data_IF_625434961135
#
_entry.id   IF_625434961135
#
_cell.length_a   1.000
_cell.length_b   1.000
_cell.length_c   1.000
_cell.angle_alpha   90.00
_cell.angle_beta   90.00
_cell.angle_gamma   90.00
#
_symmetry.space_group_name_H-M   'P 1'
#
loop_
_entity.id
_entity.type
_entity.pdbx_description
1 polymer ?
#
# COMPACT_ATOMS: atom_id res chain seq x y z
N UNK A 1 9.29 7.73 -33.64
CA UNK A 1 9.36 7.05 -32.19
C UNK A 1 8.11 6.91 -31.72
N UNK A 2 6.91 6.79 -31.33
CA UNK A 2 5.72 7.02 -30.20
C UNK A 2 6.09 7.16 -29.11
N UNK A 3 6.52 8.24 -28.26
CA UNK A 3 6.95 9.11 -27.18
C UNK A 3 5.92 7.86 -26.55
N UNK A 4 7.05 7.05 -25.26
CA UNK A 4 6.01 6.44 -24.34
C UNK A 4 5.34 7.32 -23.26
N UNK A 5 3.97 7.58 -22.98
CA UNK A 5 2.82 7.98 -22.77
C UNK A 5 3.51 7.90 -21.07
N UNK A 6 3.83 8.47 -20.41
CA UNK A 6 3.62 8.58 -18.88
C UNK A 6 2.13 9.57 -18.55
N UNK A 7 1.43 8.86 -17.02
CA UNK A 7 0.24 9.15 -16.54
C UNK A 7 0.84 9.15 -14.86
N UNK A 8 0.94 9.99 -14.11
CA UNK A 8 0.74 10.29 -12.94
C UNK A 8 -0.25 10.32 -12.39
N UNK A 9 -1.12 9.10 -11.50
CA UNK A 9 -2.34 9.05 -10.70
C UNK A 9 -1.95 9.51 -9.23
N UNK A 10 -2.20 10.65 -9.01
CA UNK A 10 -1.63 11.52 -7.81
C UNK A 10 -3.09 11.51 -6.87
N UNK A 11 -3.15 11.46 -5.67
CA UNK A 11 -3.67 11.85 -4.33
C UNK A 11 -3.35 10.94 -3.02
N UNK A 12 -4.19 11.24 -1.99
CA UNK A 12 -4.60 10.70 -1.04
C UNK A 12 -4.44 8.96 -0.80
N UNK A 13 -4.01 8.36 0.20
CA UNK A 13 -4.43 6.71 0.10
C UNK A 13 -5.77 6.55 0.18
N UNK A 14 -6.17 5.76 0.05
CA UNK A 14 -7.34 4.92 -0.24
C UNK A 14 -8.28 5.90 -1.38
N UNK A 15 -8.11 6.04 -2.58
CA UNK A 15 -8.37 7.04 -3.50
C UNK A 15 -8.54 6.10 -4.81
N UNK A 16 -8.19 4.70 -4.52
CA UNK A 16 -8.84 3.90 -5.97
C UNK A 16 -7.76 4.14 -7.14
N UNK A 17 -6.29 4.56 -6.69
CA UNK A 17 -5.13 4.72 -7.56
C UNK A 17 -4.80 3.29 -7.91
N UNK A 18 -4.37 2.62 -7.13
CA UNK A 18 -4.03 1.22 -7.03
C UNK A 18 -5.16 0.01 -8.35
N UNK A 19 -6.28 0.17 -7.94
CA UNK A 19 -7.39 -0.24 -8.66
C UNK A 19 -7.53 0.34 -10.13
N UNK A 20 -7.30 1.67 -9.83
CA UNK A 20 -7.44 2.42 -11.51
C UNK A 20 -5.94 1.46 -12.29
N UNK A 21 -4.67 1.23 -12.07
CA UNK A 21 -3.84 0.39 -12.14
C UNK A 21 -3.91 -0.68 -12.95
N UNK A 22 -4.57 -1.73 -11.58
CA UNK A 22 -4.92 -2.92 -12.10
C UNK A 22 -5.78 -3.06 -13.38
N UNK A 23 -6.99 -2.05 -13.24
CA UNK A 23 -8.25 -2.21 -14.54
C UNK A 23 -7.19 -1.89 -15.89
N UNK A 24 -6.36 -0.49 -15.76
CA UNK A 24 -5.49 0.01 -16.85
C UNK A 24 -4.86 -1.42 -17.62
N UNK A 25 -4.13 -1.84 -16.43
CA UNK A 25 -3.07 -2.65 -16.83
C UNK A 25 -3.64 -3.98 -17.90
N UNK A 26 -4.83 -4.43 -17.35
CA UNK A 26 -5.43 -5.77 -17.81
C UNK A 26 -6.69 -5.36 -19.52
N UNK A 27 -6.42 -3.46 -19.75
CA UNK A 27 -6.59 -3.29 -20.90
C UNK A 27 -5.48 -3.23 -21.95
N UNK A 28 -4.95 -3.69 -21.33
CA UNK A 28 -2.98 -3.66 -22.43
C UNK A 28 -3.13 -5.51 -22.50
N UNK A 29 -2.35 -6.18 -23.34
CA UNK A 29 -1.90 -7.36 -24.29
C UNK A 29 -0.65 -7.55 -23.02
N UNK A 30 -0.30 -7.00 -22.39
CA UNK A 30 0.78 -7.36 -21.78
C UNK A 30 1.21 -6.39 -20.22
N UNK A 31 1.43 -6.29 -19.58
CA UNK A 31 1.53 -5.30 -18.40
C UNK A 31 2.69 -5.86 -17.21
N UNK A 32 2.94 -4.70 -16.22
CA UNK A 32 3.53 -4.97 -14.77
C UNK A 32 3.20 -3.98 -14.01
N UNK A 33 2.94 -4.30 -12.81
CA UNK A 33 2.68 -3.76 -11.69
C UNK A 33 4.31 -4.00 -10.42
N UNK A 34 4.33 -2.86 -9.81
CA UNK A 34 5.36 -2.92 -8.62
C UNK A 34 4.54 -2.14 -7.75
N UNK A 35 4.42 -2.96 -6.31
CA UNK A 35 4.14 -2.72 -5.23
C UNK A 35 4.85 -2.47 -4.26
N UNK A 36 4.56 -1.74 -3.07
CA UNK A 36 5.59 -1.57 -2.17
C UNK A 36 5.50 -2.09 -0.95
N UNK A 37 4.88 -3.19 -1.39
CA UNK A 37 4.58 -4.54 0.05
C UNK A 37 4.26 -5.88 -0.76
N UNK A 38 5.29 -6.95 -0.34
CA UNK A 38 4.51 -8.13 -0.96
C UNK A 38 3.66 -8.18 -0.61
N UNK A 39 2.76 -8.18 0.62
CA UNK A 39 1.25 -8.82 0.83
C UNK A 39 0.28 -7.65 -0.22
N UNK A 40 0.53 -6.57 -0.22
CA UNK A 40 -0.29 -6.09 -1.61
C UNK A 40 0.00 -6.76 -3.10
N UNK A 41 0.94 -7.24 -3.06
CA UNK A 41 1.52 -7.55 -4.66
C UNK A 41 0.72 -9.19 -4.57
N UNK A 42 0.80 -9.99 -3.60
CA UNK A 42 0.07 -11.09 -3.52
C UNK A 42 -2.02 -10.97 -3.29
N UNK A 43 -2.05 -10.12 -2.61
CA UNK A 43 -3.73 -9.79 -2.59
C UNK A 43 -3.80 -9.50 -4.09
N UNK A 44 -3.54 -8.36 -4.65
CA UNK A 44 -3.53 -8.21 -5.92
C UNK A 44 -3.59 -9.50 -6.68
N UNK A 45 -2.26 -10.22 -6.81
CA UNK A 45 -2.51 -11.50 -7.65
C UNK A 45 -3.53 -12.05 -7.10
N UNK A 46 -3.96 -12.71 -6.06
CA UNK A 46 -5.19 -13.74 -5.69
C UNK A 46 -6.64 -12.85 -6.31
N UNK A 47 -6.64 -11.52 -6.13
CA UNK A 47 -7.38 -10.98 -6.83
C UNK A 47 -8.21 -10.86 -8.41
N UNK A 48 -6.75 -10.86 -9.38
CA UNK A 48 -6.90 -10.98 -10.57
C UNK A 48 -6.64 -12.20 -10.88
N UNK A 49 -6.46 -13.72 -10.48
CA UNK A 49 -6.35 -14.83 -10.79
C UNK A 49 -7.98 -15.28 -10.60
N UNK A 50 -8.72 -14.74 -10.09
CA UNK A 50 -9.94 -14.62 -9.81
C UNK A 50 -10.88 -14.16 -11.14
N UNK A 51 -10.17 -13.56 -12.13
CA UNK A 51 -10.54 -12.81 -12.98
C UNK A 51 -9.88 -13.26 -14.39
N UNK A 52 -9.31 -13.94 -13.99
CA UNK A 52 -8.18 -13.92 -15.51
C UNK A 52 -7.47 -15.14 -15.23
N UNK A 53 -7.68 -16.09 -16.24
CA UNK A 53 -6.33 -17.08 -16.64
C UNK A 53 -5.09 -17.37 -15.95
N UNK A 54 -5.11 -17.96 -14.76
CA UNK A 54 -3.98 -18.04 -13.89
C UNK A 54 -2.24 -18.76 -14.47
N UNK A 55 -2.15 -19.15 -15.22
CA UNK A 55 -1.28 -18.93 -16.73
C UNK A 55 -1.10 -18.01 -17.14
N UNK A 56 -1.52 -16.72 -16.93
CA UNK A 56 -1.15 -15.33 -17.62
C UNK A 56 -0.44 -14.34 -16.85
N UNK A 57 -1.08 -15.00 -15.29
CA UNK A 57 -0.60 -13.98 -14.35
C UNK A 57 1.03 -14.40 -13.32
N UNK A 58 1.78 -13.55 -13.37
CA UNK A 58 3.44 -13.81 -12.43
C UNK A 58 2.80 -12.76 -11.17
N UNK A 59 3.53 -13.50 -10.19
CA UNK A 59 3.79 -13.29 -8.85
C UNK A 59 5.46 -12.79 -8.61
N UNK A 60 5.75 -11.78 -8.22
CA UNK A 60 7.33 -11.72 -8.05
C UNK A 60 7.73 -11.06 -6.99
N UNK A 61 7.78 -11.95 -5.70
CA UNK A 61 8.68 -11.00 -4.38
C UNK A 61 9.96 -11.82 -4.01
N UNK A 62 10.36 -11.01 -3.05
CA UNK A 62 11.17 -11.44 -2.48
C UNK A 62 11.52 -12.65 -2.24
N UNK A 63 10.17 -13.36 -1.39
CA UNK A 63 10.27 -14.89 -1.18
C UNK A 63 9.19 -15.48 -1.79
N UNK A 64 8.48 -14.99 -3.03
CA UNK A 64 7.78 -16.04 -3.66
C UNK A 64 8.07 -15.74 -5.02
N UNK A 65 7.83 -16.84 -5.96
CA UNK A 65 7.84 -16.42 -7.39
C UNK A 65 6.53 -17.64 -7.98
N UNK A 66 6.15 -17.16 -8.78
CA UNK A 66 5.05 -17.85 -9.26
C UNK A 66 5.15 -17.12 -10.90
N UNK A 67 5.76 -18.12 -11.65
CA UNK A 67 5.92 -17.16 -13.45
C UNK A 67 5.53 -18.70 -13.84
N UNK A 68 4.41 -18.70 -14.33
CA UNK A 68 3.78 -19.36 -15.29
C UNK A 68 4.54 -18.74 -16.81
N UNK A 69 4.86 -19.92 -17.88
CA UNK A 69 5.61 -19.78 -19.08
C UNK A 69 4.49 -19.09 -20.17
N UNK A 70 3.60 -18.81 -20.09
CA UNK A 70 2.41 -17.68 -20.69
C UNK A 70 2.32 -16.85 -20.08
N UNK A 71 2.98 -16.23 -18.76
CA UNK A 71 2.68 -15.14 -17.94
C UNK A 71 2.84 -13.65 -19.03
N UNK A 72 1.83 -12.81 -18.97
CA UNK A 72 1.63 -11.40 -19.53
C UNK A 72 1.33 -10.47 -18.58
N UNK A 73 1.02 -10.51 -17.47
CA UNK A 73 0.74 -10.08 -16.57
C UNK A 73 1.47 -9.90 -15.23
N UNK A 74 2.26 -9.11 -14.83
CA UNK A 74 3.71 -9.46 -13.93
C UNK A 74 2.88 -8.30 -12.69
N UNK A 75 2.47 -9.22 -11.24
CA UNK A 75 2.76 -8.47 -10.07
C UNK A 75 3.93 -8.29 -9.27
N UNK A 76 4.49 -7.34 -8.38
CA UNK A 76 5.58 -7.10 -8.53
C UNK A 76 5.71 -6.76 -6.97
N UNK A 77 6.79 -7.04 -5.94
CA UNK A 77 6.93 -6.05 -5.03
C UNK A 77 8.17 -5.01 -5.87
N UNK A 78 8.32 -3.77 -5.57
CA UNK A 78 9.20 -3.11 -6.66
C UNK A 78 10.96 -3.30 -7.00
N UNK A 79 11.17 -3.90 -5.59
CA UNK A 79 12.30 -4.25 -5.78
C UNK A 79 12.71 -5.60 -6.97
N UNK A 80 11.33 -6.27 -7.20
CA UNK A 80 11.66 -7.59 -7.58
C UNK A 80 10.99 -7.47 -8.99
N UNK A 81 11.02 -6.17 -9.57
CA UNK A 81 10.40 -5.85 -10.85
C UNK A 81 11.32 -6.08 -11.70
N UNK A 82 11.26 -7.96 -12.92
CA UNK A 82 11.90 -7.60 -14.17
C UNK A 82 11.83 -6.38 -14.86
N UNK A 83 13.34 -5.79 -14.81
CA UNK A 83 13.66 -4.51 -15.58
C UNK A 83 13.93 -4.55 -17.49
N UNK A 84 14.55 -6.23 -17.28
CA UNK A 84 14.81 -6.71 -18.99
C UNK A 84 13.26 -6.84 -20.11
N UNK A 85 12.09 -7.32 -19.16
CA UNK A 85 11.48 -7.03 -19.82
C UNK A 85 10.10 -6.22 -20.57
N UNK A 86 10.16 -6.17 -21.89
CA UNK A 86 9.47 -5.27 -22.95
C UNK A 86 7.87 -5.09 -22.61
N UNK A 87 6.99 -4.74 -21.52
CA UNK A 87 5.62 -4.91 -21.57
C UNK A 87 4.93 -3.65 -22.04
N UNK A 88 3.68 -3.69 -22.40
CA UNK A 88 2.73 -2.87 -22.79
C UNK A 88 2.35 -1.60 -22.10
N UNK A 89 2.66 -2.18 -20.81
CA UNK A 89 2.12 -1.16 -19.67
C UNK A 89 2.95 -1.67 -17.94
N UNK A 90 3.03 -0.29 -17.68
CA UNK A 90 4.09 -0.78 -16.78
C UNK A 90 3.46 0.34 -15.55
N UNK A 91 3.23 0.05 -14.08
CA UNK A 91 3.28 0.30 -12.74
C UNK A 91 3.66 0.86 -11.82
N UNK A 92 4.10 1.72 -11.58
CA UNK A 92 4.71 1.75 -9.85
C UNK A 92 3.55 2.36 -9.23
N UNK A 93 3.96 1.74 -7.76
CA UNK A 93 3.10 2.05 -6.42
C UNK A 93 3.68 2.77 -5.65
N UNK A 94 2.57 3.85 -4.65
CA UNK A 94 3.71 4.35 -3.89
C UNK A 94 4.81 5.30 -4.16
N UNK A 95 5.08 5.96 -5.60
CA UNK A 95 6.05 6.85 -5.69
C UNK A 95 6.73 7.43 -4.53
N UNK A 96 6.26 8.17 -4.00
CA UNK A 96 6.90 8.53 -2.76
C UNK A 96 7.84 8.01 -1.95
N UNK A 97 7.88 6.81 -1.90
CA UNK A 97 9.01 5.62 -1.39
C UNK A 97 10.33 6.35 -1.93
N UNK A 98 10.02 7.27 -3.20
CA UNK A 98 11.52 7.56 -3.54
C UNK A 98 12.43 8.13 -2.11
N UNK A 99 11.69 8.42 -1.35
CA UNK A 99 11.68 9.26 -0.06
C UNK A 99 12.44 8.27 1.25
N UNK A 100 12.44 6.97 1.24
CA UNK A 100 12.41 6.13 2.15
C UNK A 100 13.99 6.11 2.43
N UNK A 101 14.65 5.93 3.41
CA UNK A 101 15.88 6.00 3.44
C UNK A 101 16.47 4.50 3.05
N UNK A 102 15.94 3.38 3.24
CA UNK A 102 16.91 2.18 2.87
C UNK A 102 15.84 1.56 1.38
N UNK A 103 14.96 1.76 1.35
CA UNK A 103 14.27 1.68 0.21
C UNK A 103 14.18 2.57 -1.06
N UNK A 104 14.40 4.29 -0.79
CA UNK A 104 14.39 5.04 -1.65
C UNK A 104 14.76 4.78 -2.67
N UNK A 105 15.91 4.05 -3.09
CA UNK A 105 17.12 3.92 -3.68
C UNK A 105 16.61 3.07 -4.42
N UNK A 106 15.98 1.84 -4.57
CA UNK A 106 14.84 1.39 -5.63
C UNK A 106 13.78 2.12 -6.44
N UNK A 107 13.01 2.39 -5.36
CA UNK A 107 12.04 3.12 -6.04
C UNK A 107 12.37 4.46 -7.05
N UNK A 108 13.51 4.59 -6.53
CA UNK A 108 14.30 6.32 -7.43
C UNK A 108 14.90 4.68 -8.66
N UNK A 109 15.45 4.18 -8.71
CA UNK A 109 16.09 3.70 -9.85
C UNK A 109 14.80 2.85 -11.49
N UNK A 110 13.61 2.45 -10.23
CA UNK A 110 12.28 2.19 -11.14
C UNK A 110 11.93 3.40 -11.70
N UNK A 111 11.80 3.97 -11.10
CA UNK A 111 10.93 5.63 -11.28
C UNK A 111 11.72 6.16 -12.42
N UNK A 112 12.99 6.06 -12.85
CA UNK A 112 13.85 6.23 -14.00
C UNK A 112 14.02 5.88 -15.02
N UNK A 113 13.65 4.26 -14.58
CA UNK A 113 14.67 3.51 -15.62
C UNK A 113 13.60 2.33 -16.10
N UNK A 114 12.32 2.23 -15.46
CA UNK A 114 11.39 1.32 -15.66
C UNK A 114 10.25 2.15 -16.65
N UNK A 115 10.25 1.68 -18.30
CA UNK A 115 8.78 2.17 -18.83
C UNK A 115 8.04 1.11 -19.58
N UNK A 116 6.84 1.40 -19.89
CA UNK A 116 6.10 0.65 -20.62
C UNK A 116 6.10 1.29 -21.88
N UNK A 117 5.97 -0.09 -22.72
CA UNK A 117 6.36 0.62 -24.45
C UNK A 117 4.83 1.69 -24.62
N UNK A 118 3.88 1.33 -24.27
CA UNK A 118 2.78 2.19 -24.29
C UNK A 118 2.29 2.96 -23.46
N UNK A 119 2.58 2.62 -22.48
CA UNK A 119 2.20 3.52 -20.67
C UNK A 119 3.19 3.59 -20.01
N UNK A 120 3.35 4.16 -19.15
CA UNK A 120 4.08 3.88 -17.77
C UNK A 120 2.66 4.74 -16.53
N UNK A 121 2.46 4.07 -15.87
CA UNK A 121 1.04 4.61 -15.27
C UNK A 121 2.35 4.64 -13.25
N UNK A 122 2.11 6.43 -13.21
CA UNK A 122 3.37 6.30 -11.46
C UNK A 122 1.93 6.51 -10.44
N UNK A 123 1.53 5.54 -9.75
CA UNK A 123 0.99 6.21 -8.71
C UNK A 123 1.35 6.47 -7.47
N UNK A 124 1.01 7.83 -6.44
CA UNK A 124 1.37 7.83 -5.30
C UNK A 124 0.89 9.51 -4.95
N UNK A 125 1.72 10.25 -4.25
CA UNK A 125 1.29 11.45 -2.90
C UNK A 125 1.00 12.50 -4.51
N UNK A 126 0.64 13.40 -4.19
CA UNK A 126 0.98 14.99 -4.64
C UNK A 126 2.20 15.73 -4.25
N UNK A 127 2.84 14.93 -3.44
CA UNK A 127 4.21 15.91 -3.16
C UNK A 127 5.21 15.22 -4.05
N UNK A 128 5.17 14.52 -5.25
CA UNK A 128 5.75 13.65 -6.64
C UNK A 128 5.48 14.97 -7.83
N UNK A 129 4.47 15.86 -7.92
CA UNK A 129 3.77 16.04 -8.84
C UNK A 129 5.12 17.28 -9.29
N UNK A 130 6.30 17.94 -8.56
CA UNK A 130 7.10 18.17 -9.01
C UNK A 130 8.30 17.83 -9.58
N UNK A 131 8.34 16.72 -9.17
CA UNK A 131 9.59 15.73 -9.24
C UNK A 131 9.20 15.15 -10.41
N UNK A 132 7.97 14.93 -10.77
CA UNK A 132 7.94 13.80 -12.00
C UNK A 132 7.64 15.19 -13.44
N UNK A 133 6.93 16.31 -12.75
CA UNK A 133 7.38 17.04 -14.12
C UNK A 133 9.20 17.82 -14.48
N UNK A 134 9.90 17.53 -13.48
CA UNK A 134 11.24 17.39 -13.97
C UNK A 134 11.69 16.44 -14.60
N UNK A 135 11.17 14.82 -14.53
CA UNK A 135 11.21 14.17 -15.07
C UNK A 135 10.84 14.20 -16.93
N UNK A 136 9.85 14.33 -16.63
CA UNK A 136 8.74 14.32 -18.00
C UNK A 136 7.87 15.55 -18.16
N UNK A 137 8.01 16.50 -18.70
CA UNK A 137 7.47 17.73 -19.04
C UNK A 137 5.78 17.21 -19.35
N UNK A 138 5.79 16.34 -20.69
CA UNK A 138 4.92 16.27 -21.26
C UNK A 138 3.38 14.64 -20.33
N UNK A 139 3.96 14.65 -19.22
CA UNK A 139 3.17 13.88 -18.29
C UNK A 139 1.84 13.76 -18.05
N UNK A 140 0.91 13.02 -18.17
CA UNK A 140 -0.64 13.63 -18.10
C UNK A 140 -1.15 13.35 -16.33
N UNK A 141 -1.88 14.55 -15.81
CA UNK A 141 -1.51 14.20 -14.18
C UNK A 141 -3.61 14.00 -14.12
N UNK A 142 -3.65 12.29 -13.24
CA UNK A 142 -4.88 12.42 -12.85
C UNK A 142 -4.82 12.44 -11.64
N UNK A 143 -5.73 13.11 -10.98
CA UNK A 143 -5.73 13.79 -9.64
C UNK A 143 -6.57 13.36 -8.79
N UNK A 144 -6.99 12.46 -7.75
CA UNK A 144 -7.60 11.58 -6.99
C UNK A 144 -8.27 12.26 -5.53
N UNK A 145 -9.09 12.42 -5.50
CA UNK A 145 -9.68 13.00 -4.36
C UNK A 145 -9.54 12.25 -3.22
N UNK A 146 -9.85 11.94 -1.84
CA UNK A 146 -10.56 11.54 -0.82
C UNK A 146 -11.71 11.10 -0.76
N UNK A 147 -12.21 10.21 -0.60
CA UNK A 147 -13.72 9.96 -0.77
C UNK A 147 -14.38 10.17 0.28
N UNK A 148 -13.48 10.28 1.71
CA UNK A 148 -14.07 10.69 3.40
C UNK A 148 -13.17 11.79 3.56
N UNK A 149 -13.72 12.46 4.33
CA UNK A 149 -12.85 13.97 5.18
C UNK A 149 -12.22 13.35 6.43
N UNK A 150 -11.13 13.97 6.61
CA UNK A 150 -10.33 13.25 7.32
C UNK A 150 -10.57 14.59 9.03
N UNK A 151 -10.91 14.59 9.52
CA UNK A 151 -11.07 15.27 11.19
C UNK A 151 -9.86 14.81 11.90
N UNK A 152 -9.28 15.91 12.43
CA UNK A 152 -9.06 15.99 14.14
C UNK A 152 -10.01 15.85 15.01
N UNK A 153 -9.91 14.74 16.17
CA UNK A 153 -10.67 14.28 16.96
C UNK A 153 -10.43 14.37 18.70
N UNK A 154 -9.04 14.96 18.78
CA UNK A 154 -8.49 15.02 20.07
C UNK A 154 -8.12 13.60 20.09
N UNK A 155 -8.17 13.40 21.66
CA UNK A 155 -7.85 12.52 22.33
C UNK A 155 -8.89 11.68 23.22
N UNK A 156 -8.79 10.09 23.05
CA UNK A 156 -9.54 9.70 24.40
C UNK A 156 -9.04 8.27 25.08
N UNK A 157 -9.59 7.89 26.24
CA UNK A 157 -8.98 6.77 26.82
C UNK A 157 -9.57 5.76 25.47
N UNK A 158 -8.45 4.34 26.19
CA UNK A 158 -9.08 3.60 25.78
C UNK A 158 -10.65 2.67 26.37
N UNK A 159 -11.26 2.84 27.23
CA UNK A 159 -12.10 2.60 27.72
C UNK A 159 -13.49 3.48 27.00
N UNK A 160 -13.27 4.32 26.24
CA UNK A 160 -14.24 5.14 25.84
C UNK A 160 -14.32 5.34 24.13
N UNK A 161 -13.15 4.86 23.73
CA UNK A 161 -13.10 4.61 22.17
C UNK A 161 -14.69 4.09 21.80
N UNK A 162 -14.74 4.37 20.20
CA UNK A 162 -16.23 3.89 20.02
C UNK A 162 -15.78 2.26 18.72
N UNK A 163 -16.92 1.81 18.46
CA UNK A 163 -16.52 0.82 17.72
C UNK A 163 -15.80 1.22 16.11
N UNK A 164 -15.35 -0.18 15.45
CA UNK A 164 -14.71 0.41 14.10
C UNK A 164 -13.57 1.49 14.44
N UNK A 165 -12.77 0.97 15.16
CA UNK A 165 -11.70 1.84 15.71
C UNK A 165 -10.71 1.05 15.38
N UNK A 166 -9.27 1.66 14.75
CA UNK A 166 -8.04 1.57 14.63
C UNK A 166 -6.97 1.82 15.47
N UNK A 167 -6.22 1.50 16.68
CA UNK A 167 -5.17 2.06 17.26
C UNK A 167 -3.48 1.34 16.88
N UNK A 168 -2.49 2.57 16.48
CA UNK A 168 -1.91 2.09 15.59
C UNK A 168 -0.42 2.56 17.13
N UNK A 169 0.17 1.58 16.71
CA UNK A 169 1.51 1.26 18.06
C UNK A 169 2.63 1.41 16.77
N UNK A 170 3.83 1.41 17.74
CA UNK A 170 4.98 1.35 16.87
C UNK A 170 5.99 0.06 17.01
N UNK A 171 5.24 -0.63 18.15
CA UNK A 171 6.71 -2.16 18.33
C UNK A 171 5.35 -3.29 18.92
N UNK A 172 5.80 -4.51 18.51
CA UNK A 172 4.88 -5.91 18.48
C UNK A 172 4.78 -5.51 20.54
N UNK A 173 5.05 -5.55 20.96
CA UNK A 173 5.24 -5.68 22.42
C UNK A 173 3.93 -4.44 22.58
N UNK A 174 3.84 -3.26 22.26
CA UNK A 174 2.86 -2.37 22.89
C UNK A 174 1.52 -2.86 21.73
N UNK A 175 1.87 -3.26 20.44
CA UNK A 175 -0.05 -4.03 20.15
C UNK A 175 -0.42 -4.82 20.90
N UNK A 176 0.23 -5.65 21.12
CA UNK A 176 0.16 -6.91 22.16
C UNK A 176 -0.86 -6.04 23.44
N UNK A 177 0.33 -5.45 24.04
CA UNK A 177 -0.66 -4.79 25.25
C UNK A 177 -1.84 -4.18 25.24
N UNK A 178 -1.96 -3.26 23.99
CA UNK A 178 -2.87 -2.59 23.64
C UNK A 178 -4.35 -3.64 23.54
N UNK A 179 -3.87 -4.67 22.35
CA UNK A 179 -5.04 -5.28 22.27
C UNK A 179 -5.60 -5.98 23.42
N UNK A 180 -4.67 -6.92 24.45
CA UNK A 180 -4.92 -7.25 26.03
C UNK A 180 -5.65 -6.57 26.92
N UNK A 181 -5.86 -5.04 26.20
CA UNK A 181 -6.52 -3.41 27.24
C UNK A 181 -7.68 -3.90 26.62
N UNK A 182 -7.94 -4.04 25.12
CA UNK A 182 -9.00 -3.94 24.60
C UNK A 182 -9.71 -5.24 25.11
N UNK A 183 -9.07 -6.34 24.90
CA UNK A 183 -9.94 -7.57 25.25
C UNK A 183 -10.73 -7.68 26.28
N UNK A 184 -10.15 -7.04 27.78
CA UNK A 184 -10.61 -6.97 28.98
C UNK A 184 -11.47 -5.70 29.33
N UNK A 185 -11.71 -4.91 28.56
CA UNK A 185 -12.79 -4.08 28.25
C UNK A 185 -13.85 -3.56 27.57
N UNK A 186 -13.54 -4.31 26.44
CA UNK A 186 -14.42 -4.07 25.13
C UNK A 186 -14.39 -5.49 24.25
N UNK A 187 -14.44 -6.60 24.17
CA UNK A 187 -14.76 -7.72 23.88
C UNK A 187 -13.41 -8.31 23.30
N UNK A 188 -12.95 -7.65 22.46
CA UNK A 188 -11.26 -8.31 21.81
C UNK A 188 -11.15 -7.15 20.41
N UNK A 189 -9.96 -7.42 20.42
CA UNK A 189 -9.22 -6.73 18.94
C UNK A 189 -8.56 -7.58 17.86
N UNK A 190 -8.69 -7.47 16.48
CA UNK A 190 -7.85 -8.27 15.69
C UNK A 190 -6.68 -7.27 15.63
N UNK A 191 -5.42 -7.85 15.79
CA UNK A 191 -4.22 -7.27 15.02
C UNK A 191 -3.67 -7.67 13.85
N UNK A 192 -2.86 -6.56 13.03
CA UNK A 192 -2.28 -6.50 12.17
C UNK A 192 -1.04 -5.91 12.07
N UNK A 193 0.16 -6.30 11.90
CA UNK A 193 1.49 -6.36 11.81
C UNK A 193 2.16 -6.44 10.73
N UNK A 194 3.59 -5.82 10.41
CA UNK A 194 4.05 -6.29 9.15
C UNK A 194 4.97 -7.57 8.91
N UNK A 195 5.26 -8.15 10.97
CA UNK A 195 5.64 -9.32 11.35
C UNK A 195 4.66 -10.46 11.10
N UNK A 196 3.76 -10.56 10.65
CA UNK A 196 2.73 -11.60 10.89
C UNK A 196 2.94 -12.36 9.22
N UNK A 197 2.62 -13.59 9.45
CA UNK A 197 2.58 -14.43 8.14
C UNK A 197 1.31 -13.95 7.39
N UNK A 198 1.25 -13.94 5.95
CA UNK A 198 0.26 -13.42 5.24
C UNK A 198 -1.05 -14.24 5.65
N UNK A 199 -0.74 -15.54 5.86
CA UNK A 199 -1.97 -16.54 6.53
C UNK A 199 -2.31 -15.92 7.76
N UNK A 200 -1.98 -15.01 8.80
CA UNK A 200 -2.31 -14.84 10.04
C UNK A 200 -3.43 -13.77 9.58
N UNK A 201 -2.21 -12.59 9.01
CA UNK A 201 -2.90 -11.45 8.53
C UNK A 201 -3.53 -11.36 7.98
N UNK A 202 -4.40 -12.34 7.15
CA UNK A 202 -5.76 -12.30 6.43
C UNK A 202 -7.00 -13.03 7.55
N UNK A 203 -6.51 -13.86 8.27
CA UNK A 203 -7.48 -14.12 9.07
C UNK A 203 -7.26 -13.16 10.30
N UNK A 204 -6.82 -12.39 10.55
CA UNK A 204 -6.91 -11.11 11.89
C UNK A 204 -7.92 -10.35 10.70
N UNK A 205 -7.09 -9.46 9.68
CA UNK A 205 -8.65 -8.70 8.77
C UNK A 205 -9.49 -9.13 8.32
N UNK A 206 -9.93 -10.59 8.00
CA UNK A 206 -11.18 -11.33 8.31
C UNK A 206 -12.05 -11.03 9.57
N UNK A 207 -11.34 -11.34 10.62
CA UNK A 207 -11.71 -11.39 12.21
C UNK A 207 -12.98 -9.66 12.10
N UNK A 208 -12.07 -8.67 11.82
CA UNK A 208 -11.95 -7.42 11.90
C UNK A 208 -13.59 -7.45 10.90
N UNK A 209 -13.49 -7.36 9.66
CA UNK A 209 -14.16 -7.52 8.59
C UNK A 209 -15.91 -8.12 8.87
N UNK A 210 -15.50 -9.62 9.34
CA UNK A 210 -16.93 -10.12 9.86
C UNK A 210 -17.68 -9.50 11.27
N UNK A 211 -17.24 -8.68 11.64
CA UNK A 211 -17.51 -7.75 13.23
C UNK A 211 -17.53 -8.74 14.13
N UNK A 212 -17.05 -9.99 14.04
CA UNK A 212 -16.48 -10.94 15.27
C UNK A 212 -16.13 -10.08 16.40
N UNK A 213 -15.05 -8.77 15.66
CA UNK A 213 -14.42 -7.50 16.83
C UNK A 213 -14.73 -6.44 15.93
N UNK A 214 -14.56 -5.24 17.06
CA UNK A 214 -15.21 -3.70 16.67
C UNK A 214 -13.81 -2.98 16.53
N UNK A 215 -12.63 -3.73 17.07
CA UNK A 215 -11.25 -3.15 16.80
C UNK A 215 -10.35 -3.81 16.57
N UNK A 216 -9.27 -2.71 15.99
CA UNK A 216 -8.35 -2.79 15.33
C UNK A 216 -7.06 -2.67 16.19
N UNK A 217 -5.79 -3.31 16.27
CA UNK A 217 -4.43 -2.83 17.27
C UNK A 217 -3.48 -3.43 15.88
N UNK A 218 -2.73 -2.32 15.41
CA UNK A 218 -2.07 -2.18 14.17
C UNK A 218 -0.90 -1.16 14.53
N UNK A 219 0.35 -2.24 13.12
CA UNK A 219 1.43 -1.35 13.29
C UNK A 219 1.47 -0.18 12.11
N UNK A 220 2.28 1.01 11.47
CA UNK A 220 2.11 1.60 10.57
C UNK A 220 1.66 0.72 9.24
N UNK A 221 2.08 -0.68 9.28
CA UNK A 221 2.00 -1.01 8.19
C UNK A 221 0.22 -1.28 7.68
N UNK A 222 -0.93 -0.84 8.45
CA UNK A 222 -2.14 -0.80 8.42
C UNK A 222 -2.03 0.38 7.02
N UNK A 223 -1.41 1.46 6.83
CA UNK A 223 -1.56 2.40 5.98
C UNK A 223 -0.90 2.12 4.82
N UNK A 224 -0.31 0.74 4.28
CA UNK A 224 0.23 0.51 3.55
C UNK A 224 -0.62 -0.53 2.85
N UNK A 225 -2.24 -0.22 2.07
CA UNK A 225 -2.76 -1.23 1.25
C UNK A 225 -3.88 -2.27 1.94
N UNK A 226 -3.82 -2.13 2.90
CA UNK A 226 -5.22 -2.83 3.79
C UNK A 226 -6.42 -1.89 3.69
N UNK A 227 -7.35 -2.23 2.96
CA UNK A 227 -8.75 -1.80 2.96
C UNK A 227 -9.41 -1.81 4.35
N UNK A 228 -10.02 -1.44 4.91
CA UNK A 228 -10.25 -1.37 5.89
C UNK A 228 -11.38 -0.78 6.57
N UNK A 229 -12.69 -0.97 6.61
CA UNK A 229 -13.89 0.04 7.02
C UNK A 229 -13.96 0.75 9.06
N UNK A 230 -13.00 1.72 8.65
CA UNK A 230 -12.39 1.94 10.20
C UNK A 230 -13.11 3.78 10.15
N UNK A 231 -13.90 4.36 11.22
CA UNK A 231 -14.37 5.32 11.36
C UNK A 231 -13.43 6.39 11.83
N UNK A 232 -12.14 5.53 12.90
CA UNK A 232 -11.51 6.34 13.79
C UNK A 232 -9.94 5.35 13.69
N UNK A 233 -9.04 6.56 14.11
CA UNK A 233 -8.31 5.93 13.88
C UNK A 233 -7.11 6.78 14.67
N UNK A 234 -6.73 5.82 15.99
CA UNK A 234 -5.74 7.28 17.48
C UNK A 234 -4.50 5.99 17.14
N UNK A 235 -3.82 6.96 17.52
CA UNK A 235 -2.09 6.90 17.62
C UNK A 235 -2.11 6.56 19.25
N UNK A 236 -1.26 5.68 19.51
CA UNK A 236 -0.81 5.15 20.95
C UNK A 236 0.37 6.48 21.48
N UNK A 237 1.19 6.54 19.97
CA UNK A 237 2.61 7.99 20.06
C UNK A 237 2.71 8.32 18.56
N UNK A 238 2.93 9.77 18.91
CA UNK A 238 3.35 10.22 17.46
C UNK A 238 5.01 10.78 17.32
N UNK A 239 5.58 9.55 18.09
CA UNK A 239 7.42 9.16 17.94
C UNK A 239 7.34 7.51 17.47
N UNK A 240 8.09 7.10 16.68
CA UNK A 240 8.24 5.76 16.10
C UNK A 240 9.80 5.82 16.14
N UNK A 241 10.14 4.81 16.16
CA UNK A 241 11.91 4.47 16.53
C UNK A 241 12.21 4.00 14.89
N UNK A 242 12.98 4.03 14.07
CA UNK A 242 13.27 4.59 12.87
C UNK A 242 14.37 3.30 12.58
N UNK A 243 14.85 2.45 13.42
CA UNK A 243 15.83 1.40 13.53
C UNK A 243 17.32 2.35 14.01
N UNK A 244 17.00 3.35 14.15
CA UNK A 244 18.40 4.00 14.31
C UNK A 244 18.24 4.97 16.34
N UNK A 245 17.19 5.84 16.03
CA UNK A 245 17.02 6.58 16.97
C UNK A 245 15.32 6.62 16.87
N UNK A 246 14.74 7.32 17.94
CA UNK A 246 13.46 7.74 18.20
C UNK A 246 13.43 8.90 17.67
N UNK A 247 12.19 8.91 16.81
CA UNK A 247 11.69 10.59 16.21
C UNK A 247 9.99 10.55 15.97
N UNK A 248 9.68 11.73 15.91
CA UNK A 248 8.32 12.38 15.49
C UNK A 248 7.88 11.77 14.08
N UNK A 249 6.39 11.14 14.17
CA UNK A 249 5.88 10.88 12.90
C UNK A 249 5.81 12.04 11.88
N UNK A 250 6.31 12.32 10.70
CA UNK A 250 6.34 13.18 9.67
C UNK A 250 4.52 13.39 9.26
N UNK A 251 4.13 14.44 8.90
CA UNK A 251 2.70 14.88 8.36
C UNK A 251 2.20 13.71 7.05
N UNK A 252 3.20 12.83 6.17
CA UNK A 252 2.93 12.49 5.22
C UNK A 252 2.86 10.74 5.89
N UNK A 253 3.34 10.77 7.00
CA UNK A 253 3.32 9.04 7.85
C UNK A 253 2.35 9.49 8.24
N UNK A 254 1.95 10.11 9.14
CA UNK A 254 0.31 10.44 9.69
C UNK A 254 -1.25 10.20 8.50
N UNK A 255 -0.92 10.98 7.67
CA UNK A 255 -1.93 11.04 6.44
C UNK A 255 -1.67 9.58 5.72
N UNK A 256 -0.71 8.81 6.08
CA UNK A 256 -1.01 7.66 5.17
C UNK A 256 -1.17 6.66 6.36
N UNK A 257 -1.18 7.31 7.17
CA UNK A 257 -1.58 5.71 8.43
C UNK A 257 -2.99 6.06 8.81
N UNK A 258 -3.26 7.14 8.76
CA UNK A 258 -4.68 7.51 9.05
C UNK A 258 -5.69 7.45 7.86
N UNK A 259 -5.31 7.60 6.38
CA UNK A 259 -5.95 7.06 5.06
C UNK A 259 -6.53 6.26 4.50
#
# INVERSE_FOLDING_TARGET
MKKNKITAVLGPTNTGKTFLAIETMLSFDSGMIGFPLRLLAREVYDKIIAKVNPNKVALITGEEKIIPSRAKYYLCTVESMPIDKRLEFVGIDEIQMCSDQERGHVFTDRLLNIRGEKLTMLMGSHTMKNIILKLDEDTEFINKERFSKLSYVGHKKISRIDRKTAIIAFSAEEVYAIAELIRRQKGGAAIVMGSLSPKTRNAQVSLYQSGDVDFLVATDAIGMGINMDLDNVYFSSLKKFDGRKLRKLNLSEIGQIAG
#
